data_IF_211920971044
#
_entry.id   IF_211920971044
#
_cell.length_a   1.000
_cell.length_b   1.000
_cell.length_c   1.000
_cell.angle_alpha   90.00
_cell.angle_beta   90.00
_cell.angle_gamma   90.00
#
_symmetry.space_group_name_H-M   'P 1'
#
loop_
_entity.id
_entity.type
_entity.pdbx_description
1 polymer ?
#
# COMPACT_ATOMS: atom_id res chain seq x y z
N UNK A 1 -6.03 9.07 -15.47
CA UNK A 1 -4.26 9.26 -14.77
C UNK A 1 -4.22 8.24 -14.14
N UNK A 2 -3.98 7.23 -13.71
CA UNK A 2 -4.39 6.02 -12.63
C UNK A 2 -3.23 6.30 -11.48
N UNK A 3 -3.67 6.16 -10.06
CA UNK A 3 -3.08 6.16 -8.88
C UNK A 3 -2.55 4.92 -8.55
N UNK A 4 -1.58 5.05 -8.03
CA UNK A 4 -1.24 3.72 -6.96
C UNK A 4 -1.33 4.07 -5.90
N UNK A 5 -2.45 3.31 -5.18
CA UNK A 5 -2.98 3.67 -3.80
C UNK A 5 -2.50 2.48 -2.62
N UNK A 6 -1.94 3.06 -1.32
CA UNK A 6 -1.56 2.15 -0.08
C UNK A 6 -1.79 2.33 1.00
N UNK A 7 -2.77 1.34 1.52
CA UNK A 7 -3.12 1.47 2.83
C UNK A 7 -2.66 0.24 3.80
N UNK A 8 -1.61 0.41 4.40
CA UNK A 8 -1.64 -0.54 5.76
C UNK A 8 -1.78 0.24 6.75
N UNK A 9 -2.21 -1.20 7.49
CA UNK A 9 -2.47 -1.12 8.92
C UNK A 9 -1.58 -1.33 10.29
N UNK A 10 -0.80 -1.52 11.10
CA UNK A 10 0.04 -1.72 11.84
C UNK A 10 -0.79 -1.50 13.58
N UNK A 11 -0.41 -2.52 13.80
CA UNK A 11 -1.05 -2.75 15.38
C UNK A 11 0.30 -3.31 15.99
N UNK A 12 0.31 -2.47 17.22
CA UNK A 12 1.48 -2.93 18.27
C UNK A 12 1.52 -3.63 19.12
N UNK A 13 2.71 -4.65 19.23
CA UNK A 13 2.37 -5.39 20.69
C UNK A 13 1.79 -5.27 21.95
N UNK A 14 2.56 -4.36 21.87
CA UNK A 14 2.32 -3.74 23.86
C UNK A 14 2.33 -2.44 23.75
N UNK A 15 1.68 -1.79 24.36
CA UNK A 15 1.99 -0.10 24.47
C UNK A 15 3.10 0.18 24.74
N UNK A 16 4.09 -0.47 25.32
CA UNK A 16 5.43 -0.55 25.56
C UNK A 16 6.37 -0.15 24.19
N UNK A 17 5.93 -0.48 23.21
CA UNK A 17 5.97 -0.43 22.12
C UNK A 17 6.48 0.82 21.45
N UNK A 18 5.06 1.93 21.95
CA UNK A 18 5.17 2.90 21.52
C UNK A 18 6.14 3.58 20.80
N UNK A 19 6.57 4.37 21.99
CA UNK A 19 7.54 5.28 21.47
C UNK A 19 8.58 5.04 20.98
N UNK A 20 9.11 3.50 20.34
CA UNK A 20 9.99 3.27 19.49
C UNK A 20 9.49 3.07 18.34
N UNK A 21 8.08 2.55 18.19
CA UNK A 21 6.99 2.80 17.25
C UNK A 21 7.21 4.25 16.51
N UNK A 22 6.93 5.31 17.31
CA UNK A 22 7.12 6.60 16.44
C UNK A 22 8.35 7.29 16.33
N UNK A 23 9.39 6.43 17.13
CA UNK A 23 10.86 6.86 16.63
C UNK A 23 11.22 6.86 15.05
N UNK A 24 10.28 5.75 14.89
CA UNK A 24 10.60 4.86 13.11
C UNK A 24 9.49 5.29 12.40
N UNK A 25 7.88 5.52 12.43
CA UNK A 25 6.98 6.00 12.02
C UNK A 25 7.41 7.47 11.20
N UNK A 26 7.82 8.04 12.18
CA UNK A 26 7.81 9.96 11.87
C UNK A 26 8.66 10.21 10.90
N UNK A 27 9.80 9.80 10.75
CA UNK A 27 11.06 9.80 9.68
C UNK A 27 10.16 9.13 8.88
N UNK A 28 9.87 7.93 9.00
CA UNK A 28 9.05 7.31 7.71
C UNK A 28 7.80 8.05 7.10
N UNK A 29 7.52 8.38 7.48
CA UNK A 29 6.26 9.19 7.11
C UNK A 29 6.59 10.53 6.34
N UNK A 30 7.49 11.63 7.19
CA UNK A 30 8.41 12.40 6.78
C UNK A 30 9.23 12.43 5.34
N UNK A 31 9.43 11.20 4.87
CA UNK A 31 10.09 10.57 3.65
C UNK A 31 9.45 10.60 3.02
N UNK A 32 8.02 9.65 2.88
CA UNK A 32 7.01 9.33 2.27
C UNK A 32 6.10 10.74 1.77
N UNK A 33 5.86 11.77 2.63
CA UNK A 33 5.56 13.07 1.93
C UNK A 33 6.77 13.79 1.16
N UNK A 34 7.63 13.61 1.22
CA UNK A 34 9.10 14.02 0.35
C UNK A 34 9.28 13.66 -0.82
N UNK A 35 8.81 12.31 -0.78
CA UNK A 35 9.40 11.18 -1.49
C UNK A 35 8.86 12.16 -3.48
N UNK A 36 9.46 11.44 -4.33
CA UNK A 36 9.19 11.77 -5.87
C UNK A 36 8.02 11.29 -6.45
N UNK A 37 7.02 11.45 -6.62
CA UNK A 37 5.77 10.89 -7.05
C UNK A 37 5.25 10.45 -5.93
N UNK A 38 5.23 11.16 -4.56
CA UNK A 38 3.77 11.28 -3.67
C UNK A 38 2.84 12.03 -4.03
N UNK A 39 1.33 11.71 -4.31
CA UNK A 39 0.33 12.89 -4.62
C UNK A 39 0.02 13.09 -2.94
N UNK A 40 -0.08 12.37 -1.86
CA UNK A 40 -1.09 11.85 -0.59
C UNK A 40 -0.46 11.13 0.09
N UNK A 41 0.34 11.57 1.28
CA UNK A 41 0.40 10.54 2.67
C UNK A 41 -0.72 11.29 4.14
N UNK A 42 -1.27 10.34 4.43
CA UNK A 42 -1.32 10.45 5.79
C UNK A 42 -1.80 9.77 6.68
N UNK A 43 -1.59 9.59 7.99
CA UNK A 43 -1.63 8.31 8.99
C UNK A 43 -2.69 8.66 10.16
N UNK A 44 -3.60 7.53 10.43
CA UNK A 44 -4.72 7.35 11.25
C UNK A 44 -4.43 6.56 12.27
N UNK A 45 -4.77 6.51 13.51
CA UNK A 45 -5.10 5.65 14.57
C UNK A 45 -6.85 5.18 14.46
N UNK A 46 -7.10 3.82 14.58
CA UNK A 46 -8.51 3.49 13.86
C UNK A 46 -8.56 2.63 14.96
N UNK A 47 -9.38 2.25 15.88
CA UNK A 47 -9.72 0.95 16.75
C UNK A 47 -8.53 0.55 17.24
N UNK A 48 -7.49 0.99 17.62
CA UNK A 48 -6.03 0.91 18.38
C UNK A 48 -4.79 0.06 17.37
N UNK A 49 -5.73 0.12 15.87
CA UNK A 49 -4.50 0.27 14.44
C UNK A 49 -4.23 1.62 14.13
N UNK A 50 -2.96 1.47 13.59
CA UNK A 50 -1.77 2.53 13.03
C UNK A 50 -2.12 2.55 11.59
N UNK A 51 -3.13 3.37 11.00
CA UNK A 51 -3.20 3.10 9.60
C UNK A 51 -2.17 4.14 8.58
N UNK A 52 -1.77 3.59 7.85
CA UNK A 52 -0.91 4.90 6.60
C UNK A 52 -1.76 4.65 5.58
N UNK A 53 -2.09 5.95 4.91
CA UNK A 53 -2.44 6.17 3.65
C UNK A 53 -1.74 7.07 2.90
N UNK A 54 -1.11 6.29 1.87
CA UNK A 54 -0.25 7.11 0.27
C UNK A 54 -0.52 6.75 -0.90
N UNK A 55 -0.65 7.93 -1.44
CA UNK A 55 -0.81 7.89 -2.86
C UNK A 55 -0.10 8.29 -3.59
N UNK A 56 0.36 7.87 -5.00
CA UNK A 56 1.29 7.85 -5.79
C UNK A 56 0.71 8.07 -7.04
N UNK A 57 1.83 8.42 -7.88
CA UNK A 57 1.34 9.12 -9.59
C UNK A 57 1.60 7.16 -10.11
N UNK A 58 2.38 6.42 -9.61
CA UNK A 58 2.51 5.56 -9.97
C UNK A 58 3.34 4.49 -9.01
N UNK A 59 3.33 2.78 -9.28
CA UNK A 59 3.49 1.59 -8.44
C UNK A 59 5.51 2.15 -8.74
N UNK A 60 6.16 2.50 -9.23
CA UNK A 60 7.39 2.41 -9.10
C UNK A 60 8.10 3.59 -8.50
N UNK A 61 7.28 4.47 -8.30
CA UNK A 61 7.51 5.79 -7.17
C UNK A 61 7.30 5.51 -6.12
N UNK A 62 6.01 4.68 -5.76
CA UNK A 62 5.76 4.02 -4.37
C UNK A 62 6.89 3.06 -3.85
N UNK A 63 7.25 2.55 -5.08
CA UNK A 63 8.42 1.12 -4.51
C UNK A 63 9.62 1.80 -4.22
N UNK A 64 10.37 2.88 -5.16
CA UNK A 64 11.42 3.77 -4.85
C UNK A 64 11.36 3.98 -3.13
N UNK A 65 10.55 4.80 -2.59
CA UNK A 65 10.38 5.26 -1.52
C UNK A 65 10.41 4.23 -0.86
N UNK A 66 9.68 2.41 -0.58
CA UNK A 66 10.04 1.29 0.16
C UNK A 66 11.07 0.72 0.58
N UNK A 67 11.56 1.20 -0.73
CA UNK A 67 13.43 0.41 -0.94
C UNK A 67 14.44 1.42 -0.72
N UNK A 68 13.91 2.62 0.44
CA UNK A 68 14.90 3.06 1.24
C UNK A 68 14.85 4.11 2.06
N UNK A 69 15.93 4.59 2.77
CA UNK A 69 16.14 5.56 3.69
C UNK A 69 15.55 5.09 4.93
N UNK A 70 14.41 5.89 6.05
CA UNK A 70 13.74 5.58 6.96
C UNK A 70 12.62 4.80 6.80
N UNK A 71 11.99 4.23 5.85
CA UNK A 71 11.17 3.53 5.61
C UNK A 71 11.44 1.92 5.97
N UNK A 72 13.42 1.59 5.17
CA UNK A 72 13.45 0.36 5.27
C UNK A 72 14.68 0.55 6.76
N UNK A 73 14.31 1.38 7.57
CA UNK A 73 14.93 1.09 9.00
C UNK A 73 13.88 1.20 9.93
N UNK A 74 12.79 1.25 9.60
CA UNK A 74 11.27 1.20 10.05
C UNK A 74 10.98 -0.21 10.47
N UNK A 75 11.26 -0.67 8.91
CA UNK A 75 10.85 -2.36 8.24
C UNK A 75 11.85 -3.16 9.44
N UNK A 76 13.54 -2.76 9.56
CA UNK A 76 13.74 -3.58 10.17
C UNK A 76 13.19 -3.66 11.84
N UNK A 77 12.67 -3.30 12.22
CA UNK A 77 12.47 -3.15 13.53
C UNK A 77 11.23 -3.55 13.74
N UNK A 78 10.34 -3.41 12.83
CA UNK A 78 8.72 -3.64 13.14
C UNK A 78 8.92 -5.26 13.47
N UNK A 79 9.28 -5.77 12.87
CA UNK A 79 8.99 -7.79 13.41
C UNK A 79 8.97 -7.71 15.04
N UNK A 80 9.72 -6.72 15.82
CA UNK A 80 10.04 -6.75 17.37
C UNK A 80 9.08 -5.88 18.05
N UNK A 81 8.30 -4.97 17.47
CA UNK A 81 7.48 -3.89 17.47
C UNK A 81 5.87 -4.22 17.94
N UNK A 82 5.34 -4.50 16.34
CA UNK A 82 4.52 -4.80 15.75
C UNK A 82 3.51 -6.28 15.77
N UNK A 83 2.89 -6.35 16.20
CA UNK A 83 1.80 -7.55 15.81
C UNK A 83 1.81 -8.08 14.81
N UNK A 84 2.56 -8.78 14.15
CA UNK A 84 2.59 -9.03 12.53
C UNK A 84 1.42 -10.22 12.36
N UNK A 85 0.76 -10.89 13.63
CA UNK A 85 -0.49 -11.14 13.10
C UNK A 85 -1.96 -10.42 12.63
N UNK A 86 -1.54 -9.38 12.80
CA UNK A 86 -3.11 -8.26 12.29
C UNK A 86 -2.30 -7.27 12.18
N UNK A 87 -1.05 -6.87 11.64
CA UNK A 87 -0.35 -5.93 10.95
C UNK A 87 -0.96 -6.75 9.00
N UNK A 88 -1.56 -5.50 8.32
CA UNK A 88 -2.53 -5.91 7.25
C UNK A 88 -1.91 -4.77 5.48
N UNK A 89 -1.58 -4.88 4.83
CA UNK A 89 -1.36 -3.90 3.72
C UNK A 89 -2.50 -4.41 2.81
N UNK A 90 -2.38 -3.30 1.63
CA UNK A 90 -3.35 -3.58 0.50
C UNK A 90 -2.95 -2.40 -0.17
N UNK A 91 -2.62 -2.56 -1.46
CA UNK A 91 -2.06 -2.08 -2.72
C UNK A 91 -2.63 -2.31 -3.98
N UNK A 92 -3.19 -1.02 -4.89
CA UNK A 92 -4.44 -1.02 -5.66
C UNK A 92 -4.11 0.03 -6.33
N UNK A 93 -4.97 0.16 -7.83
CA UNK A 93 -4.59 1.38 -8.84
C UNK A 93 -6.10 2.03 -8.60
N UNK A 94 -6.15 3.75 -8.76
CA UNK A 94 -7.37 4.36 -8.61
C UNK A 94 -7.09 5.54 -9.45
N UNK A 95 -8.03 5.92 -9.94
CA UNK A 95 -8.55 6.69 -10.61
C UNK A 95 -8.05 7.80 -10.26
N UNK A 96 -8.64 7.82 -8.81
CA UNK A 96 -8.59 9.62 -7.99
C UNK A 96 -8.12 8.88 -6.51
N UNK A 97 -7.56 10.08 -5.63
CA UNK A 97 -7.35 9.99 -4.42
C UNK A 97 -8.59 9.65 -3.33
N UNK A 98 -8.00 8.60 -3.05
CA UNK A 98 -9.10 8.14 -2.16
C UNK A 98 -9.70 8.80 -1.09
N UNK A 99 -10.66 8.87 -0.46
CA UNK A 99 -10.52 9.39 1.06
C UNK A 99 -10.52 8.10 2.09
N UNK A 100 -10.10 8.51 3.24
CA UNK A 100 -10.07 7.71 4.28
C UNK A 100 -10.90 6.54 4.72
N UNK A 101 -12.09 7.08 4.11
CA UNK A 101 -13.22 5.85 4.12
C UNK A 101 -13.04 4.67 3.02
N UNK A 102 -12.81 5.04 1.87
CA UNK A 102 -13.22 4.28 0.71
C UNK A 102 -11.79 3.87 1.05
N UNK A 103 -10.77 4.16 1.39
CA UNK A 103 -9.03 3.49 1.71
C UNK A 103 -9.44 2.48 2.84
N UNK A 104 -10.11 2.68 3.90
CA UNK A 104 -10.36 1.52 4.76
C UNK A 104 -11.35 0.54 4.29
N UNK A 105 -12.38 0.80 3.92
CA UNK A 105 -13.19 -0.53 3.03
C UNK A 105 -12.22 -1.19 2.80
N UNK A 106 -11.66 -0.70 1.23
CA UNK A 106 -10.59 -1.67 0.63
C UNK A 106 -9.71 -2.06 0.81
N UNK A 107 -9.18 -1.43 1.85
CA UNK A 107 -8.37 -2.48 3.01
C UNK A 107 -8.76 -3.57 3.95
N UNK A 108 -9.92 -2.99 4.24
CA UNK A 108 -10.96 -4.25 5.28
C UNK A 108 -11.09 -5.30 4.61
N UNK A 109 -11.55 -5.17 3.17
CA UNK A 109 -11.94 -6.12 1.86
C UNK A 109 -10.59 -7.03 1.59
N UNK A 110 -9.43 -6.63 1.13
CA UNK A 110 -8.68 -7.30 0.78
C UNK A 110 -7.24 -6.81 0.93
N UNK A 111 -7.01 -6.55 2.00
CA UNK A 111 -6.18 -6.26 2.70
C UNK A 111 -5.14 -7.72 3.50
N UNK A 112 -3.46 -8.15 3.25
CA UNK A 112 -3.40 -9.71 3.27
C UNK A 112 -2.16 -9.44 4.42
N UNK A 113 -1.64 -10.03 5.18
CA UNK A 113 -1.08 -10.00 6.30
C UNK A 113 0.57 -9.74 5.95
N UNK A 114 1.23 -8.85 6.68
CA UNK A 114 2.29 -7.78 6.51
C UNK A 114 3.38 -9.29 6.10
N UNK A 115 4.39 -9.53 5.09
CA UNK A 115 5.24 -10.20 4.69
C UNK A 115 4.64 -11.60 3.96
N UNK A 116 3.39 -11.62 4.08
CA UNK A 116 3.04 -12.85 3.30
C UNK A 116 2.31 -12.22 1.93
N UNK A 117 3.41 -12.62 0.82
CA UNK A 117 2.97 -11.82 -0.61
C UNK A 117 1.73 -12.60 -1.48
N UNK A 118 1.15 -11.69 -1.46
CA UNK A 118 -0.19 -12.54 -2.69
C UNK A 118 -0.03 -11.65 -4.06
N UNK A 119 0.81 -12.83 -4.13
CA UNK A 119 0.83 -12.89 -6.23
C UNK A 119 -0.30 -12.83 -6.62
N UNK A 120 -1.11 -11.72 -6.65
CA UNK A 120 -2.18 -11.32 -7.63
C UNK A 120 -1.37 -10.93 -8.85
N UNK A 121 -1.57 -11.48 -9.71
CA UNK A 121 -1.06 -11.81 -11.54
C UNK A 121 -2.29 -11.32 -11.75
N UNK A 122 -2.39 -9.40 -11.47
CA UNK A 122 -3.24 -8.59 -12.66
C UNK A 122 -3.00 -8.51 -14.00
N UNK A 123 -2.80 -9.83 -14.85
CA UNK A 123 -2.59 -9.88 -15.96
C UNK A 123 -3.68 -9.66 -16.71
N UNK A 124 -4.06 -8.39 -17.19
CA UNK A 124 -5.01 -7.98 -18.18
C UNK A 124 -5.91 -8.78 -19.15
N UNK A 125 -7.12 -9.67 -18.90
CA UNK A 125 -7.55 -10.14 -20.16
C UNK A 125 -9.22 -9.37 -20.41
N UNK A 126 -8.77 -8.43 -21.08
CA UNK A 126 -9.98 -7.75 -22.04
C UNK A 126 -9.89 -6.65 -22.51
N UNK A 127 -10.12 -6.54 -23.92
CA UNK A 127 -11.23 -7.24 -25.14
C UNK A 127 -10.81 -6.66 -26.58
N UNK A 128 -10.67 -7.41 -27.67
CA UNK A 128 -10.39 -7.33 -28.83
C UNK A 128 -10.85 -7.98 -30.06
N UNK A 129 -12.09 -8.22 -30.37
CA UNK A 129 -12.85 -8.00 -31.14
C UNK A 129 -13.16 -7.22 -31.93
N UNK A 130 -13.22 -6.60 -33.02
CA UNK A 130 -13.74 -7.35 -34.70
C UNK A 130 -12.49 -7.48 -35.28
N UNK A 131 -12.98 -8.26 -36.87
CA UNK A 131 -13.35 -8.41 -37.33
C UNK A 131 -13.25 -9.06 -38.69
N UNK A 132 -14.19 -9.62 -39.51
CA UNK A 132 -14.25 -10.28 -40.93
C UNK A 132 -13.20 -10.15 -41.98
N UNK A 133 -13.23 -11.20 -42.37
CA UNK A 133 -12.99 -11.30 -44.25
C UNK A 133 -13.12 -13.26 -44.22
N UNK A 134 -13.87 -13.32 -44.87
CA UNK A 134 -14.21 -14.36 -46.40
C UNK A 134 -13.13 -15.51 -46.67
N UNK A 135 -14.07 -16.24 -46.87
CA UNK A 135 -13.80 -17.81 -47.89
C UNK A 135 -12.63 -18.04 -48.12
N UNK A 136 -11.85 -19.34 -48.40
CA UNK A 136 -12.30 -19.88 -49.45
C UNK A 136 -11.89 -21.68 -49.74
N UNK A 137 -12.50 -22.40 -50.17
CA UNK A 137 -11.80 -23.99 -50.45
C UNK A 137 -10.61 -23.74 -51.32
N UNK A 138 -10.26 -24.96 -50.60
CA UNK A 138 -9.83 -26.14 -51.98
C UNK A 138 -9.24 -27.54 -50.89
#
# INVERSE_FOLDING_TARGET
MKYYVSVTGLTLKTNLSYPRFMYHAVPSFTQARKAEGNVFAETRSIKGCHHTLTVWEDKKSMRKYMYSGAHIQAMKVTKEIADLSNTKTYGYESDHVPTWQEAIEQWGKHATLYGKSTANTDENKGAGTPQETAATVH
#
